data_IF_595640804216
#
_entry.id   IF_595640804216
#
_cell.length_a   1.000
_cell.length_b   1.000
_cell.length_c   1.000
_cell.angle_alpha   90.00
_cell.angle_beta   90.00
_cell.angle_gamma   90.00
#
_symmetry.space_group_name_H-M   'P 1'
#
loop_
_entity.id
_entity.type
_entity.pdbx_description
1 polymer ?
#
# COMPACT_ATOMS: atom_id res chain seq x y z
N UNK A 1 -9.69 -28.76 16.14
CA UNK A 1 -9.83 -27.90 15.10
C UNK A 1 -9.27 -26.81 15.19
N UNK A 2 -7.73 -26.69 14.81
CA UNK A 2 -6.89 -25.54 14.87
C UNK A 2 -7.24 -24.78 13.45
N UNK A 3 -7.36 -24.49 13.63
CA UNK A 3 -7.79 -22.70 12.24
C UNK A 3 -6.35 -22.54 11.59
N UNK A 4 -6.12 -23.47 10.01
CA UNK A 4 -5.40 -23.17 9.60
C UNK A 4 -4.16 -22.02 9.33
N UNK A 5 -3.09 -21.28 10.05
CA UNK A 5 -2.25 -20.53 9.33
C UNK A 5 -1.58 -20.74 8.24
N UNK A 6 -3.06 -20.10 7.19
CA UNK A 6 -2.40 -19.68 5.68
C UNK A 6 -1.40 -18.56 5.91
N UNK A 7 -0.03 -19.40 5.29
CA UNK A 7 1.41 -18.71 5.04
C UNK A 7 0.68 -17.57 4.54
N UNK A 8 0.93 -16.28 4.96
CA UNK A 8 1.14 -15.24 3.64
C UNK A 8 1.94 -15.45 2.11
N UNK A 9 1.65 -15.01 1.47
CA UNK A 9 2.12 -15.17 0.19
C UNK A 9 3.85 -14.92 -0.19
N UNK A 10 4.69 -15.75 -0.99
CA UNK A 10 5.76 -14.97 -0.66
C UNK A 10 6.42 -14.23 -1.71
N UNK A 11 7.12 -12.98 -2.17
CA UNK A 11 7.53 -12.56 -3.02
C UNK A 11 7.17 -13.18 -4.35
N UNK A 12 7.56 -14.10 -4.64
CA UNK A 12 7.75 -15.26 -5.74
C UNK A 12 6.39 -15.43 -6.15
N UNK A 13 5.69 -15.90 -5.20
CA UNK A 13 3.93 -16.10 -5.44
C UNK A 13 3.35 -14.86 -5.89
N UNK A 14 3.70 -13.77 -5.53
CA UNK A 14 3.28 -11.97 -5.40
C UNK A 14 3.50 -11.61 -6.85
N UNK A 15 5.10 -12.16 -7.13
CA UNK A 15 5.25 -11.81 -8.71
C UNK A 15 4.63 -12.53 -9.45
N UNK A 16 4.30 -13.80 -9.61
CA UNK A 16 3.61 -14.71 -10.22
C UNK A 16 2.25 -14.41 -10.23
N UNK A 17 1.70 -14.20 -9.52
CA UNK A 17 0.16 -13.90 -9.51
C UNK A 17 0.25 -12.38 -10.34
N UNK A 18 0.65 -11.29 -10.54
CA UNK A 18 1.20 -10.24 -11.45
C UNK A 18 1.73 -10.31 -12.01
N UNK A 19 1.94 -11.38 -12.72
CA UNK A 19 2.89 -11.38 -14.11
C UNK A 19 1.61 -11.71 -15.36
N UNK A 20 0.39 -12.20 -14.92
CA UNK A 20 -0.81 -12.22 -15.87
C UNK A 20 -1.78 -10.85 -15.36
N UNK A 21 -1.13 -9.58 -14.99
CA UNK A 21 -1.86 -8.37 -14.83
C UNK A 21 -0.52 -7.38 -15.13
N UNK A 22 0.24 -8.05 -16.02
CA UNK A 22 1.39 -6.90 -16.65
C UNK A 22 0.45 -5.84 -17.73
N UNK A 23 0.72 -4.58 -17.06
CA UNK A 23 -0.02 -3.49 -17.77
C UNK A 23 -1.58 -3.04 -17.12
N UNK A 24 -1.85 -3.84 -15.54
CA UNK A 24 -2.72 -2.65 -14.82
C UNK A 24 -2.56 -2.25 -13.60
N UNK A 25 -2.45 -0.85 -13.68
CA UNK A 25 -2.59 -0.25 -12.45
C UNK A 25 -2.56 -0.99 -11.20
N UNK A 26 -1.50 -1.01 -10.32
CA UNK A 26 -1.93 -1.69 -8.60
C UNK A 26 -3.02 -1.62 -8.18
N UNK A 27 -3.39 -0.04 -8.23
CA UNK A 27 -4.43 0.11 -7.93
C UNK A 27 -5.87 0.07 -8.89
N UNK A 28 -6.15 -0.72 -10.07
CA UNK A 28 -7.14 -0.92 -11.15
C UNK A 28 -8.04 -1.33 -10.39
N UNK A 29 -7.81 -2.09 -9.65
CA UNK A 29 -9.26 -2.51 -8.75
C UNK A 29 -10.26 -1.61 -7.78
N UNK A 30 -9.61 -0.36 -7.35
CA UNK A 30 -10.09 0.56 -6.35
C UNK A 30 -10.25 1.91 -7.49
N UNK A 31 -9.79 2.14 -8.46
CA UNK A 31 -10.21 2.96 -9.48
C UNK A 31 -11.58 3.31 -9.64
N UNK A 32 -11.89 5.26 -9.18
CA UNK A 32 -13.28 5.67 -9.10
C UNK A 32 -14.01 4.93 -7.29
N UNK A 33 -13.13 4.59 -7.06
CA UNK A 33 -13.62 4.36 -5.53
C UNK A 33 -13.49 5.48 -4.78
N UNK A 34 -14.68 5.95 -3.28
CA UNK A 34 -13.92 7.48 -2.38
C UNK A 34 -12.68 7.11 -2.24
N UNK A 35 -12.30 5.72 -1.86
CA UNK A 35 -10.92 5.48 -0.92
C UNK A 35 -10.05 5.94 -2.21
N UNK A 36 -9.92 5.68 -3.23
CA UNK A 36 -8.84 6.05 -4.56
C UNK A 36 -9.10 7.62 -4.78
N UNK A 37 -10.12 8.23 -4.53
CA UNK A 37 -10.22 9.42 -4.61
C UNK A 37 -9.03 10.15 -3.70
N UNK A 38 -9.48 9.65 -2.43
CA UNK A 38 -8.88 10.32 -1.27
C UNK A 38 -7.67 10.40 -0.98
N UNK A 39 -7.03 9.22 -1.70
CA UNK A 39 -5.71 8.79 -2.00
C UNK A 39 -4.83 9.57 -2.68
N UNK A 40 -5.76 9.36 -4.40
CA UNK A 40 -5.11 11.07 -4.79
C UNK A 40 -5.07 12.63 -4.67
N UNK A 41 -5.62 12.69 -3.65
CA UNK A 41 -5.68 13.90 -2.96
C UNK A 41 -4.42 14.01 -2.06
N UNK A 42 -3.42 13.04 -1.59
CA UNK A 42 -2.41 12.53 -0.65
C UNK A 42 -1.05 12.69 -1.49
N UNK A 43 -0.41 13.91 -1.10
CA UNK A 43 0.68 14.09 -1.30
C UNK A 43 1.89 13.46 -0.18
N UNK A 44 2.11 11.75 -0.53
CA UNK A 44 3.08 11.40 0.00
C UNK A 44 4.25 11.64 0.61
N UNK A 45 4.86 12.45 0.15
CA UNK A 45 5.80 13.41 0.62
C UNK A 45 5.57 14.57 1.61
N UNK A 46 4.77 15.14 1.60
CA UNK A 46 3.64 16.20 2.89
C UNK A 46 2.76 15.62 3.77
N UNK A 47 2.32 14.06 3.60
CA UNK A 47 1.25 13.90 4.70
C UNK A 47 1.85 13.36 5.65
N UNK A 48 1.60 13.59 6.79
CA UNK A 48 1.80 12.63 8.24
C UNK A 48 1.82 11.57 7.96
N UNK A 49 2.63 10.80 9.06
CA UNK A 49 2.44 8.85 9.21
C UNK A 49 1.17 8.76 9.65
N UNK A 50 0.07 9.59 10.59
CA UNK A 50 -0.86 9.24 10.96
C UNK A 50 -1.61 9.43 9.85
N UNK A 51 -2.27 10.51 8.60
CA UNK A 51 -2.94 10.25 7.81
C UNK A 51 -2.70 8.94 7.01
N UNK A 52 -1.09 8.71 6.48
CA UNK A 52 -1.14 7.51 5.63
C UNK A 52 -1.34 6.10 6.44
N UNK A 53 -1.02 6.07 8.04
CA UNK A 53 -1.66 5.17 8.29
C UNK A 53 -3.75 5.03 8.41
N UNK A 54 -4.56 5.84 8.75
CA UNK A 54 -5.55 5.75 8.83
C UNK A 54 -5.83 5.54 7.63
N UNK A 55 -5.29 6.31 6.20
CA UNK A 55 -5.83 5.57 4.81
C UNK A 55 -5.84 3.88 4.59
N UNK A 56 -4.69 3.75 5.13
CA UNK A 56 -3.99 2.48 5.34
C UNK A 56 -5.20 1.60 5.67
N UNK A 57 -5.53 2.27 7.05
CA UNK A 57 -6.53 1.03 7.83
C UNK A 57 -7.70 1.18 7.03
N UNK A 58 -8.40 2.20 6.17
CA UNK A 58 -9.61 2.18 5.12
C UNK A 58 -9.46 1.47 4.09
N UNK A 59 -8.21 1.38 3.75
CA UNK A 59 -8.20 0.63 2.34
C UNK A 59 -9.27 -0.55 2.16
N UNK A 60 -9.71 -0.61 0.74
CA UNK A 60 -10.87 -1.37 0.55
C UNK A 60 -10.29 -2.88 -0.04
N UNK A 61 -9.26 -3.25 -0.21
CA UNK A 61 -8.81 -4.37 -0.39
C UNK A 61 -6.91 -4.39 -0.15
N UNK A 62 -6.59 -5.69 0.37
CA UNK A 62 -5.06 -6.00 0.08
C UNK A 62 -4.17 -5.03 -0.55
N UNK A 63 -4.48 -5.20 -1.36
CA UNK A 63 -3.26 -4.57 -2.55
C UNK A 63 -3.00 -3.23 -2.69
N UNK A 64 -4.51 -2.09 -2.42
CA UNK A 64 -4.10 -0.59 -1.72
C UNK A 64 -3.52 -0.68 -0.60
N UNK A 65 -3.61 -1.64 0.43
CA UNK A 65 -2.74 -1.91 2.07
C UNK A 65 -1.56 -1.96 1.31
N UNK A 66 -1.48 -2.62 1.03
CA UNK A 66 0.41 -3.03 0.21
C UNK A 66 1.10 -2.53 -0.79
N UNK A 67 0.58 -1.08 -1.44
CA UNK A 67 0.73 0.10 -1.83
C UNK A 67 1.18 0.92 -0.85
N UNK A 68 -0.14 1.40 0.18
CA UNK A 68 0.62 2.25 0.95
C UNK A 68 1.95 1.92 1.86
N UNK A 69 2.06 0.54 2.23
CA UNK A 69 3.08 -0.32 2.83
C UNK A 69 3.94 0.49 2.25
N UNK A 70 4.69 0.32 0.92
CA UNK A 70 5.60 0.91 -0.05
C UNK A 70 5.88 2.10 0.22
N UNK A 71 4.65 3.34 0.40
CA UNK A 71 5.00 4.47 0.04
C UNK A 71 5.45 5.18 1.78
N UNK A 72 4.78 4.44 2.80
CA UNK A 72 5.15 4.45 3.92
C UNK A 72 6.26 4.03 4.05
N UNK A 73 6.90 3.08 3.77
CA UNK A 73 8.49 2.51 3.91
C UNK A 73 9.22 3.53 3.01
N UNK A 74 8.98 4.07 2.20
CA UNK A 74 9.85 5.08 1.18
C UNK A 74 10.32 6.40 2.07
N UNK A 75 8.77 6.38 2.93
CA UNK A 75 8.58 7.75 3.65
C UNK A 75 9.95 8.06 4.87
N UNK A 76 10.21 6.54 5.65
CA UNK A 76 10.52 6.17 6.65
C UNK A 76 11.96 5.97 6.36
N UNK A 77 12.49 5.85 4.94
CA UNK A 77 14.00 5.83 4.50
C UNK A 77 14.01 7.38 4.35
N UNK A 78 13.58 7.83 3.70
CA UNK A 78 13.91 9.27 3.28
C UNK A 78 13.98 10.55 4.62
N UNK A 79 13.22 9.72 5.36
CA UNK A 79 13.20 10.57 6.94
C UNK A 79 14.18 10.20 7.49
N UNK A 80 15.29 9.04 7.86
CA UNK A 80 16.41 8.46 7.88
C UNK A 80 17.02 9.23 7.09
N UNK A 81 17.64 8.81 6.21
CA UNK A 81 18.37 9.73 4.90
C UNK A 81 18.62 11.20 5.16
N UNK A 82 17.46 11.49 5.17
CA UNK A 82 17.33 13.21 5.50
C UNK A 82 17.33 13.77 6.91
N UNK A 83 17.18 13.41 7.59
CA UNK A 83 16.77 13.64 9.09
C UNK A 83 15.60 14.26 9.50
N UNK A 84 14.82 14.94 8.50
CA UNK A 84 13.54 15.63 8.27
C UNK A 84 12.29 13.71 9.20
N UNK A 85 11.57 14.57 10.28
CA UNK A 85 10.73 13.94 10.70
C UNK A 85 9.82 13.25 9.59
N UNK A 86 8.96 12.42 10.02
CA UNK A 86 7.90 11.91 9.08
C UNK A 86 7.14 11.55 10.40
#
# INVERSE_FOLDING_TARGET
MTDGFKPLPTAIEIAEASKDKEGTHPLASVEGTDWHHEFELIDPFIATRKELEELWQSAPNRRAQDWLTGIMDTRRMYAVVTGSPF
#
